data_IF_820627648745
#
_entry.id   IF_820627648745
#
_cell.length_a   1.000
_cell.length_b   1.000
_cell.length_c   1.000
_cell.angle_alpha   90.00
_cell.angle_beta   90.00
_cell.angle_gamma   90.00
#
_symmetry.space_group_name_H-M   'P 1'
#
loop_
_entity.id
_entity.type
_entity.pdbx_description
1 polymer ?
#
# COMPACT_ATOMS: atom_id res chain seq x y z
N UNK A 1 -6.15 5.34 10.50
CA UNK A 1 -6.48 5.33 9.47
C UNK A 1 -5.70 7.05 8.81
N UNK A 2 -5.84 8.16 9.55
CA UNK A 2 -5.16 9.42 8.68
C UNK A 2 -4.22 9.45 8.19
N UNK A 3 -3.04 8.69 9.03
CA UNK A 3 -1.92 8.17 8.19
C UNK A 3 -1.76 7.30 7.60
N UNK A 4 -2.37 6.17 7.34
CA UNK A 4 -2.66 5.66 5.77
C UNK A 4 -3.11 5.79 4.71
N UNK A 5 -4.04 6.76 4.91
CA UNK A 5 -4.77 7.96 3.91
C UNK A 5 -3.22 8.92 3.46
N UNK A 6 -2.75 8.63 3.81
CA UNK A 6 -1.53 10.12 3.96
C UNK A 6 -0.13 8.98 3.07
N UNK A 7 0.00 8.13 3.11
CA UNK A 7 0.40 6.90 2.78
C UNK A 7 0.31 6.21 1.62
N UNK A 8 -0.84 6.50 1.43
CA UNK A 8 -1.75 6.52 0.15
C UNK A 8 -1.63 7.67 -1.14
N UNK A 9 -1.76 8.70 -0.76
CA UNK A 9 -1.28 9.88 -1.09
C UNK A 9 -0.44 9.94 -1.97
N UNK A 10 0.82 10.05 -0.82
CA UNK A 10 2.30 10.15 -1.16
C UNK A 10 2.05 9.29 -2.04
N UNK A 11 2.15 7.88 -2.25
CA UNK A 11 2.50 6.86 -2.93
C UNK A 11 1.20 7.12 -4.37
N UNK A 12 0.26 7.71 -4.81
CA UNK A 12 -0.71 7.91 -5.67
C UNK A 12 -0.09 8.91 -6.87
N UNK A 13 -0.08 9.96 -5.68
CA UNK A 13 0.58 11.80 -6.24
C UNK A 13 2.16 11.71 -6.84
N UNK A 14 2.84 10.70 -6.33
CA UNK A 14 4.60 10.71 -6.61
C UNK A 14 3.92 10.16 -7.82
N UNK A 15 3.11 8.59 -8.19
CA UNK A 15 3.41 8.34 -9.40
C UNK A 15 2.16 9.42 -10.45
N UNK A 16 1.80 10.18 -9.96
CA UNK A 16 1.19 11.28 -10.39
C UNK A 16 1.58 12.32 -11.30
N UNK A 17 2.67 12.66 -10.55
CA UNK A 17 3.55 13.91 -10.24
C UNK A 17 4.67 13.29 -11.72
N UNK A 18 5.09 11.66 -11.98
CA UNK A 18 6.25 11.37 -12.88
C UNK A 18 5.29 10.53 -14.70
N UNK A 19 3.65 10.05 -14.41
CA UNK A 19 3.29 9.13 -14.75
C UNK A 19 2.08 10.10 -15.61
N UNK A 20 1.84 11.11 -14.98
CA UNK A 20 0.70 12.02 -15.84
C UNK A 20 1.02 13.13 -16.72
N UNK A 21 0.50 12.68 -18.16
CA UNK A 21 0.94 13.95 -18.73
C UNK A 21 0.14 15.36 -18.69
N UNK A 22 1.71 15.94 -18.67
CA UNK A 22 1.15 17.42 -18.31
C UNK A 22 0.23 18.09 -18.42
N UNK A 23 -0.25 18.59 -17.28
CA UNK A 23 -2.14 19.44 -17.52
C UNK A 23 -1.90 20.30 -16.52
N UNK A 24 -3.41 21.36 -16.02
CA UNK A 24 -3.55 22.29 -15.60
C UNK A 24 -3.62 22.07 -14.03
N UNK A 25 -3.82 20.19 -13.67
CA UNK A 25 -3.29 20.01 -12.46
C UNK A 25 -2.53 19.49 -11.80
N UNK A 26 -1.12 19.60 -12.85
CA UNK A 26 0.23 19.07 -12.41
C UNK A 26 0.60 20.12 -10.59
N UNK A 27 0.70 21.31 -10.59
CA UNK A 27 1.08 21.94 -9.38
C UNK A 27 -0.24 21.58 -8.21
N UNK A 28 -1.35 20.81 -8.50
CA UNK A 28 -2.37 20.41 -7.38
C UNK A 28 -1.65 18.83 -6.91
N UNK A 29 -1.26 18.14 -8.03
CA UNK A 29 -0.54 16.72 -7.80
C UNK A 29 0.81 16.82 -6.92
N UNK A 30 1.54 18.15 -7.01
CA UNK A 30 2.86 18.37 -6.43
C UNK A 30 2.26 18.82 -5.09
N UNK A 31 1.38 19.59 -4.80
CA UNK A 31 0.67 19.83 -3.34
C UNK A 31 0.71 18.99 -3.02
N UNK A 32 -0.53 17.99 -2.88
CA UNK A 32 -1.33 16.84 -2.35
C UNK A 32 -0.07 15.92 -2.16
N UNK A 33 1.01 15.63 -2.70
CA UNK A 33 2.22 15.04 -2.72
C UNK A 33 3.24 15.80 -1.07
N UNK A 34 3.47 16.67 -1.57
CA UNK A 34 4.42 17.97 -0.53
C UNK A 34 3.92 17.67 0.86
N UNK A 35 2.55 18.12 0.84
CA UNK A 35 1.46 18.06 2.10
C UNK A 35 1.40 16.87 2.25
N UNK A 36 1.28 15.48 2.31
CA UNK A 36 0.62 14.54 2.01
C UNK A 36 2.07 13.66 3.16
N UNK A 37 3.24 13.63 2.39
CA UNK A 37 4.66 13.97 2.23
C UNK A 37 4.84 14.28 4.16
N UNK A 38 4.82 15.53 3.86
CA UNK A 38 5.51 16.23 5.69
C UNK A 38 4.39 16.23 6.36
N UNK A 39 3.27 16.20 6.65
CA UNK A 39 2.11 15.87 7.35
C UNK A 39 2.74 14.21 8.24
N UNK A 40 2.81 13.17 7.05
CA UNK A 40 3.54 12.20 7.60
C UNK A 40 4.10 11.80 8.43
N UNK A 41 5.33 12.34 7.70
CA UNK A 41 6.59 13.01 8.72
C UNK A 41 6.74 13.51 9.98
N UNK A 42 5.77 14.36 9.89
CA UNK A 42 5.05 15.40 10.96
C UNK A 42 5.11 14.10 11.97
N UNK A 43 3.91 13.90 11.42
CA UNK A 43 2.89 12.56 12.80
C UNK A 43 3.51 11.47 13.00
N UNK A 44 4.26 10.82 12.35
CA UNK A 44 4.94 9.82 13.11
C UNK A 44 6.24 9.94 14.00
N UNK A 45 6.59 11.35 13.74
CA UNK A 45 7.57 11.64 14.58
C UNK A 45 6.69 12.33 15.89
N UNK A 46 5.94 12.14 16.31
CA UNK A 46 4.80 13.15 16.87
C UNK A 46 3.96 12.10 17.67
N UNK A 47 4.26 10.91 17.14
CA UNK A 47 2.97 9.38 18.15
C UNK A 47 4.46 9.49 18.48
N UNK A 48 3.99 9.25 20.16
CA UNK A 48 4.34 8.09 20.88
C UNK A 48 4.30 6.57 20.87
N UNK A 49 5.46 5.86 19.93
CA UNK A 49 5.01 4.78 19.13
C UNK A 49 5.07 3.38 20.88
N UNK A 50 6.16 4.67 21.58
CA UNK A 50 7.18 3.62 22.28
C UNK A 50 6.39 3.45 23.91
N UNK A 51 5.11 3.99 24.54
CA UNK A 51 4.31 3.30 26.03
C UNK A 51 3.42 2.32 25.27
N UNK A 52 2.64 2.03 24.58
CA UNK A 52 1.86 0.82 24.93
C UNK A 52 1.72 0.11 23.17
N UNK A 53 2.32 -0.07 22.40
CA UNK A 53 1.70 -0.69 20.57
C UNK A 53 1.09 -1.83 21.06
N UNK A 54 1.33 -2.40 21.44
CA UNK A 54 1.41 -4.50 22.08
C UNK A 54 0.14 -4.92 22.48
N UNK A 55 -0.44 -3.74 23.65
CA UNK A 55 -1.75 -4.09 24.16
C UNK A 55 -2.88 -3.19 23.01
N UNK A 56 -2.46 -2.91 22.18
CA UNK A 56 -3.82 -2.15 21.12
C UNK A 56 -4.14 -3.55 20.11
N UNK A 57 -3.41 -4.78 19.82
CA UNK A 57 -3.82 -5.34 19.05
C UNK A 57 -4.04 -7.00 19.43
N UNK A 58 -5.16 -8.33 19.78
CA UNK A 58 -4.99 -9.26 19.93
C UNK A 58 -3.98 -9.78 19.35
N UNK A 59 -3.15 -10.99 20.17
CA UNK A 59 -1.99 -11.73 19.60
C UNK A 59 -2.23 -12.24 18.18
N UNK A 60 -3.47 -12.57 17.70
CA UNK A 60 -3.92 -13.66 17.15
C UNK A 60 -4.06 -12.87 15.54
N UNK A 61 -5.18 -11.64 15.92
CA UNK A 61 -5.04 -10.69 14.71
C UNK A 61 -3.66 -10.12 14.03
N UNK A 62 -3.08 -9.68 14.94
CA UNK A 62 -1.79 -8.65 14.68
C UNK A 62 -1.01 -10.29 13.75
N UNK A 63 -0.66 -11.63 14.15
CA UNK A 63 -0.36 -12.15 13.71
C UNK A 63 -0.86 -12.67 11.64
N UNK A 64 -2.24 -13.24 12.29
CA UNK A 64 -2.73 -13.00 11.07
C UNK A 64 -2.83 -11.96 9.82
N UNK A 65 -2.79 -10.64 10.45
CA UNK A 65 -2.72 -9.30 9.44
C UNK A 65 -1.13 -9.09 9.36
N UNK A 66 -0.16 -9.32 10.30
CA UNK A 66 1.27 -9.84 9.60
C UNK A 66 1.49 -10.21 8.70
N UNK A 67 1.17 -11.94 8.63
CA UNK A 67 1.27 -12.88 7.54
C UNK A 67 0.77 -12.31 6.11
N UNK A 68 -0.63 -11.94 6.19
CA UNK A 68 -1.32 -10.82 4.94
C UNK A 68 -0.36 -10.21 4.68
N UNK A 69 0.40 -9.26 5.34
CA UNK A 69 1.21 -8.10 4.65
C UNK A 69 2.63 -8.94 3.74
N UNK A 70 2.92 -9.67 4.49
CA UNK A 70 4.30 -10.28 3.66
C UNK A 70 3.90 -11.49 2.76
N UNK A 71 2.93 -11.86 2.76
CA UNK A 71 2.24 -12.87 1.65
C UNK A 71 2.22 -11.75 0.45
N UNK A 72 1.14 -11.00 0.52
CA UNK A 72 1.04 -9.44 -0.50
C UNK A 72 2.15 -9.10 -1.21
N UNK A 73 3.14 -8.32 0.04
CA UNK A 73 4.66 -8.46 -0.43
C UNK A 73 5.70 -8.26 -1.15
N UNK A 74 5.46 -10.29 -0.56
CA UNK A 74 6.34 -11.59 -1.54
C UNK A 74 5.76 -11.60 -2.78
N UNK A 75 4.19 -11.84 -2.87
CA UNK A 75 3.57 -11.93 -4.42
C UNK A 75 3.67 -10.56 -5.38
N UNK A 76 3.92 -9.94 -4.77
CA UNK A 76 3.72 -8.29 -5.75
C UNK A 76 5.90 -8.54 -6.67
N UNK A 77 6.35 -8.27 -5.50
CA UNK A 77 8.11 -8.92 -5.32
C UNK A 77 8.25 -9.88 -6.51
N UNK A 78 7.43 -11.10 -6.39
CA UNK A 78 7.58 -11.80 -7.82
C UNK A 78 7.16 -11.90 -9.04
N UNK A 79 6.21 -10.72 -8.91
CA UNK A 79 5.14 -10.44 -10.08
C UNK A 79 5.71 -9.79 -10.86
N UNK A 80 6.43 -8.25 -9.90
CA UNK A 80 7.23 -6.92 -10.45
C UNK A 80 8.90 -7.77 -10.88
N UNK A 81 9.45 -8.60 -10.08
CA UNK A 81 10.56 -9.73 -10.93
C UNK A 81 10.47 -10.31 -12.01
N UNK A 82 9.10 -10.91 -12.34
CA UNK A 82 8.88 -11.78 -13.27
C UNK A 82 8.73 -11.00 -14.53
N UNK A 83 8.15 -9.98 -14.40
CA UNK A 83 8.56 -9.10 -15.72
C UNK A 83 9.31 -8.34 -15.97
N UNK A 84 10.06 -7.99 -14.49
CA UNK A 84 11.68 -7.23 -15.12
C UNK A 84 12.44 -7.99 -15.80
N UNK A 85 12.64 -9.38 -14.87
CA UNK A 85 13.64 -10.36 -15.51
C UNK A 85 13.27 -10.74 -16.98
N UNK A 86 12.02 -11.54 -17.66
CA UNK A 86 11.41 -11.64 -18.64
C UNK A 86 11.41 -10.78 -19.77
N UNK A 87 11.32 -9.12 -19.46
CA UNK A 87 11.30 -8.39 -20.53
C UNK A 87 13.39 -8.31 -20.91
N UNK A 88 14.35 -8.42 -19.70
CA UNK A 88 15.03 -8.40 -19.47
C UNK A 88 16.04 -9.58 -20.63
N UNK A 89 15.77 -10.46 -20.54
CA UNK A 89 15.72 -11.68 -21.71
C UNK A 89 15.16 -12.24 -22.63
N UNK A 90 14.14 -11.53 -23.19
CA UNK A 90 13.23 -11.31 -24.42
C UNK A 90 13.80 -9.85 -24.96
N UNK A 91 14.71 -9.22 -24.64
CA UNK A 91 14.69 -8.04 -25.03
C UNK A 91 13.38 -7.24 -25.55
N UNK A 92 12.28 -7.30 -24.45
CA UNK A 92 11.05 -7.04 -24.81
C UNK A 92 10.73 -5.40 -23.48
N UNK A 93 10.13 -5.36 -23.96
CA UNK A 93 9.92 -3.93 -22.91
C UNK A 93 8.26 -4.28 -22.28
N UNK A 94 8.36 -4.50 -20.76
CA UNK A 94 6.65 -5.24 -19.96
C UNK A 94 6.06 -4.83 -19.92
N UNK A 95 4.35 -5.04 -20.57
CA UNK A 95 3.46 -4.38 -20.77
C UNK A 95 2.66 -3.43 -20.02
N UNK A 96 3.09 -3.56 -18.59
CA UNK A 96 2.74 -2.93 -17.82
C UNK A 96 3.59 -1.34 -17.44
N UNK A 97 5.05 -1.79 -18.43
CA UNK A 97 5.88 -0.34 -18.25
C UNK A 97 4.88 0.48 -19.71
N UNK A 98 4.53 0.23 -20.54
CA UNK A 98 4.08 0.28 -22.15
C UNK A 98 2.63 0.75 -21.84
N UNK A 99 2.13 0.33 -21.28
CA UNK A 99 0.67 1.36 -20.60
C UNK A 99 0.66 2.39 -19.57
N UNK A 100 1.51 2.31 -19.10
CA UNK A 100 2.15 3.42 -17.82
C UNK A 100 2.89 4.26 -18.56
N UNK A 101 3.71 3.90 -19.37
CA UNK A 101 4.53 4.79 -20.71
C UNK A 101 6.34 4.84 -19.12
N UNK A 102 6.28 4.86 -18.11
CA UNK A 102 6.97 4.82 -17.49
C UNK A 102 7.48 3.52 -16.09
N UNK A 103 8.85 2.61 -15.67
CA UNK A 103 8.67 1.73 -15.09
C UNK A 103 8.97 2.27 -13.38
N UNK A 104 8.37 3.72 -13.20
CA UNK A 104 8.68 3.67 -12.20
C UNK A 104 7.57 3.60 -10.80
N UNK A 105 6.42 2.48 -11.28
CA UNK A 105 5.84 1.61 -10.74
C UNK A 105 6.76 0.22 -9.86
N UNK A 106 7.67 -0.11 -10.80
CA UNK A 106 8.56 -0.77 -10.37
C UNK A 106 9.60 -0.16 -9.31
N UNK A 107 10.18 0.94 -9.31
CA UNK A 107 10.98 1.56 -8.62
C UNK A 107 10.07 2.05 -7.33
N UNK A 108 8.88 2.27 -7.31
CA UNK A 108 8.48 2.17 -6.36
C UNK A 108 7.81 1.44 -5.19
N UNK A 109 7.35 0.55 -5.99
CA UNK A 109 6.85 -0.70 -4.97
C UNK A 109 8.68 -1.82 -4.73
N UNK A 110 9.55 -2.33 -5.21
CA UNK A 110 10.54 -2.61 -5.09
C UNK A 110 11.82 -2.10 -4.32
N UNK A 111 11.62 -0.77 -4.72
CA UNK A 111 12.21 0.33 -3.78
C UNK A 111 12.07 0.79 -2.62
N UNK A 112 11.14 0.62 -2.08
CA UNK A 112 10.46 0.56 -1.10
C UNK A 112 8.93 0.41 -0.28
N UNK A 113 7.70 0.10 -1.28
CA UNK A 113 6.92 0.21 -0.55
C UNK A 113 6.73 -1.30 -0.29
N UNK A 114 6.80 -1.57 -1.53
CA UNK A 114 7.06 -4.00 -0.68
C UNK A 114 7.89 -3.91 0.56
N UNK A 115 8.98 -3.67 0.41
CA UNK A 115 10.11 -3.62 1.90
C UNK A 115 9.55 -3.95 2.85
N UNK A 116 9.01 -2.27 2.60
CA UNK A 116 8.40 -1.74 3.97
C UNK A 116 7.09 -2.65 4.54
N UNK A 117 6.04 -3.37 3.67
CA UNK A 117 4.88 -4.11 3.52
C UNK A 117 5.67 -5.14 4.40
N UNK A 118 6.96 -5.63 3.86
CA UNK A 118 6.99 -7.12 4.09
C UNK A 118 8.12 -6.96 5.77
N UNK A 119 8.90 -5.58 5.82
CA UNK A 119 9.40 -5.26 7.11
C UNK A 119 7.95 -5.65 8.28
N UNK A 120 6.83 -4.48 8.31
CA UNK A 120 6.30 -3.96 8.86
C UNK A 120 5.39 -5.37 9.34
N UNK A 121 5.21 -6.58 8.50
CA UNK A 121 4.77 -7.77 9.02
C UNK A 121 5.66 -8.58 9.80
N UNK A 122 7.14 -8.94 9.49
CA UNK A 122 8.34 -9.05 10.54
C UNK A 122 8.42 -8.30 11.61
N UNK A 123 8.24 -7.52 11.49
CA UNK A 123 8.68 -6.29 13.26
C UNK A 123 7.12 -6.76 13.73
N UNK A 124 6.20 -7.11 13.42
CA UNK A 124 4.87 -7.38 13.59
C UNK A 124 5.14 -8.30 14.57
N UNK A 125 5.32 -9.60 13.75
CA UNK A 125 5.41 -11.19 14.74
C UNK A 125 6.68 -11.07 15.56
N UNK A 126 7.69 -10.36 15.36
CA UNK A 126 8.83 -9.96 16.20
C UNK A 126 8.47 -9.19 17.73
N UNK A 127 6.70 -8.80 17.71
CA UNK A 127 6.44 -7.78 18.59
C UNK A 127 7.51 -6.99 18.94
N UNK A 128 7.83 -5.68 17.54
CA UNK A 128 8.27 -5.10 17.78
C UNK A 128 7.09 -3.66 17.37
N UNK A 129 7.31 -2.54 18.20
CA UNK A 129 6.46 -1.63 18.60
C UNK A 129 5.97 -0.94 17.41
N UNK A 130 7.34 -0.68 16.44
CA UNK A 130 6.82 -0.04 14.95
C UNK A 130 6.21 -1.16 14.24
N UNK A 131 6.45 -2.30 14.12
CA UNK A 131 6.13 -3.01 13.48
C UNK A 131 4.46 -3.33 13.80
N UNK A 132 3.45 -3.09 14.85
CA UNK A 132 2.74 -2.64 15.41
C UNK A 132 1.83 -1.73 14.98
N UNK A 133 2.77 -0.89 14.95
CA UNK A 133 2.27 0.59 14.82
C UNK A 133 1.73 0.54 13.19
N UNK A 134 2.85 0.15 12.51
CA UNK A 134 3.36 0.33 10.69
C UNK A 134 2.16 -0.77 10.72
N UNK A 135 1.62 -1.78 10.80
CA UNK A 135 0.99 -2.48 10.40
C UNK A 135 -0.80 -1.91 10.41
N UNK A 136 -1.29 -0.95 11.04
CA UNK A 136 -2.90 -0.39 10.97
C UNK A 136 -2.15 0.94 9.67
N UNK A 137 -1.48 1.16 9.61
CA UNK A 137 -0.86 2.66 8.67
C UNK A 137 -1.34 1.85 7.11
N UNK A 138 -0.54 1.02 7.09
CA UNK A 138 0.24 0.11 5.78
C UNK A 138 -1.15 -0.92 5.34
N UNK A 139 -1.98 -1.53 6.16
CA UNK A 139 -3.18 -1.97 6.00
C UNK A 139 -4.35 -0.88 5.66
N UNK A 140 -4.10 0.04 5.81
CA UNK A 140 -5.45 1.15 5.49
C UNK A 140 -4.93 1.92 4.30
N UNK A 141 -3.55 2.12 4.17
CA UNK A 141 -2.91 2.31 2.79
C UNK A 141 -3.19 0.95 1.86
N UNK A 142 -3.03 -0.28 1.72
CA UNK A 142 -3.66 -1.85 0.87
C UNK A 142 -5.35 -1.34 0.66
N UNK A 143 -5.79 -0.79 1.90
CA UNK A 143 -7.21 -0.96 1.40
C UNK A 143 -7.80 0.65 0.34
N UNK A 144 -7.01 1.43 0.69
CA UNK A 144 -7.60 2.70 -0.29
C UNK A 144 -7.14 2.23 -1.38
N UNK A 145 -5.74 1.67 -1.69
CA UNK A 145 -5.09 1.50 -2.85
C UNK A 145 -6.08 0.42 -3.52
N UNK A 146 -6.68 -0.61 -2.97
CA UNK A 146 -7.25 -1.57 -3.28
C UNK A 146 -8.64 -1.38 -3.82
N UNK A 147 -9.49 0.52 -3.51
CA UNK A 147 -10.25 0.96 -3.77
C UNK A 147 -10.33 1.54 -5.32
N UNK A 148 -9.01 1.97 -5.30
CA UNK A 148 -8.83 2.67 -6.40
C UNK A 148 -8.07 2.15 -7.75
N UNK A 149 -7.95 0.75 -7.24
CA UNK A 149 -7.66 -0.12 -8.40
C UNK A 149 -9.60 -0.81 -8.84
N UNK A 150 -10.20 -0.80 -7.87
CA UNK A 150 -11.38 -1.21 -8.72
C UNK A 150 -12.25 -0.24 -8.95
N UNK A 151 -11.74 0.95 -9.11
CA UNK A 151 -12.48 1.72 -9.71
C UNK A 151 -11.78 2.30 -10.81
N UNK A 152 -10.54 2.30 -10.65
CA UNK A 152 -9.78 1.62 -12.25
C UNK A 152 -10.18 0.78 -13.14
N UNK A 153 -10.41 -0.08 -12.67
CA UNK A 153 -10.54 -1.49 -13.46
C UNK A 153 -12.01 -1.38 -13.88
N UNK A 154 -13.21 -0.98 -13.25
CA UNK A 154 -14.82 -0.42 -13.79
C UNK A 154 -14.54 0.89 -14.77
N UNK A 155 -14.04 1.80 -14.42
CA UNK A 155 -13.80 2.62 -15.64
C UNK A 155 -12.58 2.28 -16.69
N UNK A 156 -12.01 1.26 -16.95
CA UNK A 156 -11.28 0.65 -18.09
C UNK A 156 -12.51 -0.27 -18.99
N UNK A 157 -12.88 -1.06 -17.97
CA UNK A 157 -14.16 -1.54 -18.81
C UNK A 157 -15.40 -0.54 -19.50
N UNK A 158 -15.86 -0.02 -18.98
CA UNK A 158 -16.29 1.04 -19.19
C UNK A 158 -15.74 1.93 -20.65
N UNK A 159 -14.72 2.41 -20.64
CA UNK A 159 -13.87 2.51 -21.50
C UNK A 159 -13.51 1.43 -23.10
N UNK A 160 -14.02 0.17 -22.87
CA UNK A 160 -13.79 -1.02 -23.60
C UNK A 160 -11.93 -1.10 -23.51
N UNK A 161 -11.50 -1.03 -22.85
CA UNK A 161 -10.16 -1.34 -22.54
C UNK A 161 -9.87 -2.95 -21.70
N UNK A 162 -9.32 -4.00 -22.73
CA UNK A 162 -9.47 -5.05 -22.47
C UNK A 162 -9.06 -5.47 -20.81
N UNK A 163 -9.51 -6.77 -19.96
CA UNK A 163 -8.98 -6.97 -18.30
C UNK A 163 -7.62 -7.98 -19.28
N UNK A 164 -6.63 -7.35 -18.45
CA UNK A 164 -5.43 -7.95 -18.22
C UNK A 164 -5.38 -10.03 -17.22
N UNK A 165 -6.18 -10.53 -18.31
CA UNK A 165 -6.14 -11.71 -17.71
C UNK A 165 -6.05 -12.31 -16.40
N UNK A 166 -4.57 -12.90 -15.85
CA UNK A 166 -4.34 -13.11 -14.78
C UNK A 166 -4.08 -12.36 -13.99
N UNK A 167 -3.57 -10.68 -14.05
CA UNK A 167 -3.48 -10.14 -13.31
C UNK A 167 -4.31 -9.47 -12.65
N UNK A 168 -5.48 -9.06 -14.03
CA UNK A 168 -7.14 -8.46 -13.13
C UNK A 168 -7.60 -9.31 -12.15
N UNK A 169 -7.25 -10.49 -12.02
CA UNK A 169 -8.07 -11.62 -10.76
C UNK A 169 -7.08 -11.55 -9.90
N UNK A 170 -5.78 -10.81 -9.62
CA UNK A 170 -4.83 -10.72 -8.35
C UNK A 170 -5.60 -9.46 -7.94
N UNK A 171 -5.27 -8.51 -9.02
CA UNK A 171 -6.03 -7.13 -8.87
C UNK A 171 -7.88 -6.59 -8.28
N UNK A 172 -8.51 -7.76 -8.20
CA UNK A 172 -9.73 -7.87 -7.79
C UNK A 172 -9.82 -8.33 -6.49
N UNK A 173 -8.98 -9.51 -6.55
CA UNK A 173 -9.28 -10.49 -5.17
C UNK A 173 -8.34 -9.97 -3.68
N UNK A 174 -7.11 -9.61 -4.49
CA UNK A 174 -6.42 -8.51 -3.40
C UNK A 174 -6.95 -7.76 -2.31
N UNK A 175 -7.52 -6.57 -2.67
CA UNK A 175 -9.13 -5.31 -2.31
C UNK A 175 -9.61 -6.07 -1.84
N UNK A 176 -10.76 -6.95 -2.00
CA UNK A 176 -11.72 -7.75 -1.22
C UNK A 176 -10.93 -8.39 0.36
N UNK A 177 -9.48 -9.18 0.00
CA UNK A 177 -8.82 -10.00 1.19
C UNK A 177 -8.57 -8.71 2.29
N UNK A 178 -8.11 -7.99 1.88
CA UNK A 178 -7.92 -6.23 1.93
C UNK A 178 -8.62 -5.54 3.12
N UNK A 179 -9.82 -6.02 2.70
CA UNK A 179 -11.24 -5.29 3.37
C UNK A 179 -11.16 -6.29 4.41
N UNK A 180 -11.31 -7.44 4.42
CA UNK A 180 -11.33 -8.50 5.13
C UNK A 180 -10.67 -8.65 6.46
N UNK A 181 -9.12 -8.32 6.55
CA UNK A 181 -8.45 -8.21 7.09
C UNK A 181 -8.16 -6.82 8.06
N UNK A 182 -8.50 -5.85 7.35
CA UNK A 182 -8.66 -4.37 7.95
C UNK A 182 -10.24 -4.56 8.69
N UNK A 183 -11.06 -5.21 8.28
CA UNK A 183 -12.27 -5.26 8.93
C UNK A 183 -11.71 -6.10 10.52
N UNK A 184 -10.78 -7.50 10.57
CA UNK A 184 -10.27 -8.12 11.54
C UNK A 184 -9.38 -7.07 12.54
N UNK A 185 -8.35 -6.27 11.63
CA UNK A 185 -7.63 -5.43 12.68
C UNK A 185 -8.38 -4.11 13.27
N UNK A 186 -9.62 -3.66 12.64
CA UNK A 186 -10.30 -2.92 13.18
C UNK A 186 -11.11 -3.50 14.97
N UNK A 187 -11.88 -4.82 14.55
CA UNK A 187 -12.13 -5.61 15.24
C UNK A 187 -11.36 -5.85 16.69
N UNK A 188 -10.48 -6.31 16.65
CA UNK A 188 -9.40 -6.91 17.67
C UNK A 188 -8.69 -5.63 18.09
N UNK A 189 -8.77 -4.29 18.07
CA UNK A 189 -7.76 -3.16 18.19
C UNK A 189 -9.09 -2.76 19.25
N UNK A 190 -8.22 -3.38 20.86
CA UNK A 190 -8.73 -2.84 22.07
C UNK A 190 -8.93 -1.31 22.40
N UNK A 191 -9.89 -0.65 22.61
CA UNK A 191 -10.01 0.86 22.97
C UNK A 191 -9.22 1.24 23.91
N UNK A 192 -8.71 1.80 24.30
CA UNK A 192 -8.24 1.99 25.78
C UNK A 192 -8.68 3.03 25.72
N UNK A 193 -9.13 2.61 27.37
CA UNK A 193 -9.74 3.58 28.45
C UNK A 193 -9.18 4.69 28.28
N UNK A 194 -9.44 6.18 27.90
CA UNK A 194 -8.26 7.16 27.81
C UNK A 194 -9.25 7.97 28.75
N UNK A 195 -10.21 7.64 29.62
CA UNK A 195 -11.20 8.61 30.38
C UNK A 195 -11.17 8.42 31.84
N UNK A 196 -9.83 8.04 32.49
CA UNK A 196 -9.97 8.08 34.15
C UNK A 196 -8.03 8.17 34.77
N UNK A 197 -7.95 10.19 34.37
CA UNK A 197 -7.01 10.37 35.01
C UNK A 197 -7.44 12.08 34.62
#
# INVERSE_FOLDING_TARGET
>A
IWLGCLLYNIYSYMLYCVMARYNDFFLLYVAIFALSLYLFVFALIRIEPFKHPLSLLSRGAAKTVAIYHMFVGTLFVLLWLSQIITGLFTESIPESVVLSGTPIVYVMDLGWFLPALILTGILTLRRHALGVLLLGIVMVKLFTLGLAVIGMLWFMQRAGIPEQGVTGIVFLTLPIASLVMMYLYFKNVTPKEYYSG
#
